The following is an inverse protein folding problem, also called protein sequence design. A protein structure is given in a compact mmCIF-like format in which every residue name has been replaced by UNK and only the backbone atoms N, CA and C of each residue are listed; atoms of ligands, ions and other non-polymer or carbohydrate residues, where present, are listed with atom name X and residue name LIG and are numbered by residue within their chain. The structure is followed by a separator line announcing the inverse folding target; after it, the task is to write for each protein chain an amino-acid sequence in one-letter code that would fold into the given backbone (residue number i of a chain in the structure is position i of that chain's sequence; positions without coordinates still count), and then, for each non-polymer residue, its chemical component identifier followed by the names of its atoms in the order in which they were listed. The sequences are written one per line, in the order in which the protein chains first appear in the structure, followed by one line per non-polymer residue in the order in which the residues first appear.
data_IF_478522329326
#
_entry.id   IF_478522329326
#
_cell.length_a   1.000
_cell.length_b   1.000
_cell.length_c   1.000
_cell.angle_alpha   90.00
_cell.angle_beta   90.00
_cell.angle_gamma   90.00
#
_symmetry.space_group_name_H-M   'P 1'
#
loop_
_entity.id
_entity.type
_entity.pdbx_description
1 polymer ?
#
# COMPACT_ATOMS: atom_id res chain seq x y z
N UNK A 1 -3.63 -10.80 13.69
CA UNK A 1 -2.91 -11.45 12.42
C UNK A 1 -2.79 -12.44 12.99
N UNK A 2 -1.35 -12.75 12.97
CA UNK A 2 -0.90 -14.32 13.25
C UNK A 2 -1.50 -14.90 14.28
N UNK A 3 -1.33 -14.72 15.44
CA UNK A 3 -2.72 -15.16 16.16
C UNK A 3 -4.07 -15.71 16.29
N UNK A 4 -4.46 -14.82 15.22
CA UNK A 4 -6.01 -15.58 14.76
C UNK A 4 -6.03 -16.20 13.52
N UNK A 5 -4.90 -16.17 12.52
CA UNK A 5 -4.70 -17.25 12.00
C UNK A 5 -4.81 -18.65 12.41
N UNK A 6 -3.51 -18.37 13.56
CA UNK A 6 -3.51 -20.10 14.23
C UNK A 6 -4.53 -20.22 14.78
N UNK A 7 -5.82 -19.13 15.67
CA UNK A 7 -6.89 -19.89 15.87
C UNK A 7 -7.39 -20.65 15.22
N UNK A 8 -7.98 -19.71 14.15
CA UNK A 8 -8.97 -20.39 12.98
C UNK A 8 -8.34 -21.55 12.12
N UNK A 9 -7.03 -21.57 12.44
CA UNK A 9 -6.30 -23.12 11.65
C UNK A 9 -6.82 -24.12 12.56
N UNK A 10 -6.71 -23.66 13.95
CA UNK A 10 -6.91 -25.02 15.04
C UNK A 10 -8.87 -24.70 15.11
N UNK A 11 -9.45 -23.92 14.66
CA UNK A 11 -10.75 -24.18 14.64
C UNK A 11 -11.51 -24.78 13.90
N UNK A 12 -10.48 -24.54 12.46
CA UNK A 12 -11.12 -25.30 11.07
C UNK A 12 -9.98 -25.76 10.58
N UNK A 13 -9.64 -26.95 10.50
CA UNK A 13 -8.75 -27.89 10.07
C UNK A 13 -8.57 -28.29 8.19
N UNK A 14 -9.61 -28.16 7.77
CA UNK A 14 -10.30 -28.17 6.29
C UNK A 14 -9.83 -26.90 5.34
N UNK A 15 -9.56 -25.91 6.35
CA UNK A 15 -9.50 -24.44 5.74
C UNK A 15 -8.16 -24.21 4.79
N UNK A 16 -7.70 -23.80 4.03
CA UNK A 16 -6.78 -24.00 3.22
C UNK A 16 -6.80 -21.84 2.96
N UNK A 17 -5.82 -21.29 4.24
CA UNK A 17 -6.09 -20.05 4.51
C UNK A 17 -4.72 -19.58 3.50
N UNK A 18 -4.69 -19.06 2.12
CA UNK A 18 -4.06 -17.78 2.10
C UNK A 18 -3.76 -16.47 2.13
N UNK A 19 -2.85 -16.31 2.96
CA UNK A 19 -2.82 -14.84 3.60
C UNK A 19 -1.72 -13.91 2.82
N UNK A 20 -1.65 -12.57 2.25
CA UNK A 20 -0.63 -12.69 1.49
C UNK A 20 -0.16 -10.89 2.26
N UNK A 21 0.44 -10.81 2.83
CA UNK A 21 1.08 -9.52 3.65
C UNK A 21 1.96 -9.61 5.02
N UNK A 22 1.65 -9.71 5.94
CA UNK A 22 1.79 -9.88 7.29
C UNK A 22 2.97 -11.33 7.56
N UNK A 23 1.99 -12.50 6.58
CA UNK A 23 2.71 -13.62 6.84
C UNK A 23 3.65 -14.00 5.72
N UNK A 24 3.49 -13.38 5.04
CA UNK A 24 5.26 -12.95 4.28
C UNK A 24 6.47 -12.33 4.68
N UNK A 25 6.28 -11.90 6.78
CA UNK A 25 7.24 -11.98 6.93
C UNK A 25 7.66 -13.13 7.74
N UNK A 26 6.49 -13.88 7.81
CA UNK A 26 6.92 -15.56 8.62
C UNK A 26 7.20 -16.31 7.75
N UNK A 27 7.11 -16.01 6.28
CA UNK A 27 7.31 -17.31 5.63
C UNK A 27 7.69 -17.24 4.34
N UNK A 28 8.74 -15.72 3.82
CA UNK A 28 9.09 -15.55 2.78
C UNK A 28 8.92 -15.71 1.45
N UNK A 29 9.78 -16.76 1.67
CA UNK A 29 10.45 -17.93 0.69
C UNK A 29 9.07 -18.92 -0.26
N UNK A 30 8.45 -19.19 0.66
CA UNK A 30 6.96 -19.63 0.78
C UNK A 30 5.90 -18.37 -0.40
N UNK A 31 5.82 -17.37 0.15
CA UNK A 31 5.39 -16.37 -0.22
C UNK A 31 5.65 -15.35 -1.61
N UNK A 32 6.82 -15.32 -2.08
CA UNK A 32 7.69 -15.27 -2.97
C UNK A 32 6.91 -15.98 -4.67
N UNK A 33 6.76 -17.24 -4.24
CA UNK A 33 6.77 -18.25 -4.85
C UNK A 33 5.02 -18.63 -5.76
N UNK A 34 4.09 -17.89 -4.95
CA UNK A 34 2.66 -17.53 -4.98
C UNK A 34 2.90 -16.73 -6.63
N UNK A 35 1.56 -17.60 -7.49
CA UNK A 35 1.69 -16.92 -8.88
C UNK A 35 0.94 -15.37 -8.60
N UNK A 36 0.63 -14.79 -8.82
CA UNK A 36 -0.64 -13.31 -9.30
C UNK A 36 -1.99 -13.93 -9.35
N UNK A 37 -2.76 -13.58 -8.63
CA UNK A 37 -4.37 -13.59 -9.21
C UNK A 37 -4.69 -12.57 -9.95
N UNK A 38 -5.17 -13.73 -11.41
CA UNK A 38 -5.48 -12.86 -12.31
C UNK A 38 -6.99 -12.93 -12.33
N UNK A 39 -7.56 -13.51 -11.90
CA UNK A 39 -9.73 -13.18 -11.55
C UNK A 39 -10.23 -13.97 -10.40
N UNK A 40 -10.57 -13.55 -9.91
CA UNK A 40 -11.88 -14.32 -9.04
C UNK A 40 -12.58 -14.63 -9.83
N UNK A 41 -12.78 -15.90 -9.55
CA UNK A 41 -14.40 -17.01 -10.35
C UNK A 41 -15.52 -16.48 -9.61
N UNK A 42 -16.70 -16.53 -10.46
CA UNK A 42 -17.64 -16.57 -9.80
C UNK A 42 -18.76 -17.32 -10.58
N UNK A 43 -19.65 -17.92 -9.85
CA UNK A 43 -20.74 -18.45 -10.70
C UNK A 43 -22.16 -18.13 -9.55
N UNK A 44 -22.95 -17.84 -10.51
CA UNK A 44 -24.66 -17.57 -9.90
C UNK A 44 -24.56 -16.47 -8.20
N UNK A 45 -23.50 -15.63 -8.63
CA UNK A 45 -23.31 -14.46 -7.32
C UNK A 45 -22.49 -15.16 -6.17
N UNK A 46 -22.00 -16.25 -6.62
CA UNK A 46 -20.77 -16.40 -5.47
C UNK A 46 -19.24 -16.90 -5.89
N UNK A 47 -18.37 -16.50 -4.86
CA UNK A 47 -16.98 -17.25 -5.23
C UNK A 47 -16.92 -18.45 -5.36
N UNK A 48 -16.07 -18.77 -6.43
CA UNK A 48 -16.36 -20.70 -6.46
C UNK A 48 -14.45 -20.84 -6.79
N UNK A 49 -13.85 -20.00 -6.87
CA UNK A 49 -12.29 -20.13 -7.04
C UNK A 49 -11.49 -18.80 -7.32
N UNK A 50 -9.76 -19.04 -7.75
CA UNK A 50 -9.19 -17.52 -8.53
C UNK A 50 -8.73 -18.56 -9.62
N UNK A 51 -8.55 -17.82 -10.49
CA UNK A 51 -7.44 -17.90 -11.48
C UNK A 51 -6.45 -17.47 -11.09
N UNK A 52 -5.01 -17.77 -11.49
CA UNK A 52 -3.59 -17.92 -11.69
C UNK A 52 -3.47 -16.87 -12.54
N UNK A 53 -2.08 -15.94 -12.84
CA UNK A 53 -1.43 -15.43 -14.01
C UNK A 53 -0.78 -16.30 -14.61
N UNK A 54 -0.45 -17.38 -13.73
CA UNK A 54 0.12 -18.89 -14.75
C UNK A 54 -0.82 -19.22 -15.47
N UNK A 55 -1.96 -19.28 -15.75
CA UNK A 55 -3.22 -20.19 -16.00
C UNK A 55 -3.61 -21.26 -14.96
N UNK A 56 -3.13 -22.00 -14.28
CA UNK A 56 -4.07 -22.44 -13.32
C UNK A 56 -4.97 -21.74 -12.70
N UNK A 57 -6.01 -22.88 -12.07
CA UNK A 57 -7.32 -22.55 -11.25
C UNK A 57 -7.45 -23.42 -10.00
N UNK A 58 -7.83 -22.57 -8.90
CA UNK A 58 -7.84 -23.11 -7.56
C UNK A 58 -9.20 -22.91 -7.17
N UNK A 59 -10.09 -23.70 -6.24
CA UNK A 59 -11.26 -23.75 -6.17
C UNK A 59 -10.90 -23.24 -4.58
N UNK A 60 -11.98 -22.55 -4.42
CA UNK A 60 -11.98 -21.66 -3.40
C UNK A 60 -13.53 -21.44 -2.65
N UNK A 61 -13.68 -21.43 -1.53
CA UNK A 61 -15.18 -21.09 -1.01
C UNK A 61 -15.14 -19.75 -1.05
N UNK A 62 -14.35 -19.08 -0.24
CA UNK A 62 -14.07 -17.26 -0.04
C UNK A 62 -13.48 -16.94 -0.85
N UNK A 63 -13.25 -15.96 -0.90
CA UNK A 63 -11.87 -14.78 -1.03
C UNK A 63 -11.68 -13.53 -0.27
N UNK A 64 -10.74 -13.15 0.53
CA UNK A 64 -10.33 -12.29 0.83
C UNK A 64 -9.18 -11.20 0.21
N UNK A 65 -9.94 -10.34 -0.44
CA UNK A 65 -8.74 -9.25 -1.28
C UNK A 65 -8.07 -8.01 -0.22
N UNK A 66 -6.74 -8.12 -0.06
CA UNK A 66 -6.63 -7.42 0.45
C UNK A 66 -5.71 -5.96 -0.80
N UNK A 67 -6.02 -6.37 -1.81
CA UNK A 67 -5.38 -5.64 -3.01
C UNK A 67 -6.32 -4.12 -3.19
N UNK A 68 -5.71 -3.33 -3.95
CA UNK A 68 -6.28 -1.73 -3.89
C UNK A 68 -8.48 -2.41 -4.51
N UNK A 69 -8.93 -1.25 -3.69
CA UNK A 69 -10.56 -2.01 -4.33
C UNK A 69 -11.13 -1.51 -5.53
N UNK A 70 -10.47 -0.76 -6.03
CA UNK A 70 -10.59 -0.53 -7.46
C UNK A 70 -9.92 -1.72 -8.41
N UNK A 71 -8.82 -2.41 -8.02
CA UNK A 71 -7.98 -3.28 -8.62
C UNK A 71 -8.85 -4.24 -8.71
N UNK A 72 -9.56 -4.85 -7.54
CA UNK A 72 -10.04 -5.46 -7.35
C UNK A 72 -11.23 -5.86 -8.08
N UNK A 73 -12.45 -4.82 -8.36
CA UNK A 73 -13.21 -4.69 -8.90
C UNK A 73 -13.09 -4.89 -10.60
N UNK A 74 -11.85 -3.25 -10.79
CA UNK A 74 -11.92 -3.38 -12.38
C UNK A 74 -11.50 -4.82 -12.85
N UNK A 75 -10.32 -5.44 -12.47
CA UNK A 75 -9.10 -5.69 -12.85
C UNK A 75 -9.90 -7.51 -12.26
N UNK A 76 -9.77 -8.31 -11.18
CA UNK A 76 -10.02 -9.56 -11.02
C UNK A 76 -11.29 -9.80 -10.81
N UNK A 77 -12.20 -8.84 -11.20
CA UNK A 77 -13.18 -9.11 -11.47
C UNK A 77 -14.29 -8.95 -12.53
N UNK A 78 -13.63 -8.31 -13.95
CA UNK A 78 -13.65 -7.96 -15.12
C UNK A 78 -14.90 -8.59 -15.44
N UNK A 79 -15.45 -9.97 -15.47
CA UNK A 79 -16.02 -10.71 -16.22
C UNK A 79 -17.20 -10.87 -15.04
N UNK A 80 -17.39 -10.06 -14.21
CA UNK A 80 -18.49 -10.15 -13.52
C UNK A 80 -19.56 -8.89 -13.31
N UNK A 81 -20.43 -9.23 -14.58
CA UNK A 81 -21.29 -8.28 -15.36
C UNK A 81 -21.87 -7.07 -13.79
N UNK A 82 -22.52 -7.61 -12.78
CA UNK A 82 -23.34 -7.28 -11.86
C UNK A 82 -22.12 -6.18 -10.81
N UNK A 83 -20.87 -6.48 -10.79
CA UNK A 83 -20.16 -5.52 -10.23
C UNK A 83 -19.94 -4.67 -11.08
N UNK A 84 -19.79 -4.32 -12.06
CA UNK A 84 -19.36 -3.01 -13.14
C UNK A 84 -19.90 -1.74 -13.11
N UNK A 85 -20.82 -1.76 -12.46
CA UNK A 85 -21.67 0.31 -11.96
C UNK A 85 -20.90 0.67 -10.50
N UNK A 86 -20.89 -0.54 -10.15
CA UNK A 86 -19.70 -0.76 -8.39
C UNK A 86 -18.46 -0.18 -9.07
N UNK A 87 -17.66 -0.78 -9.94
CA UNK A 87 -16.40 -0.64 -10.29
C UNK A 87 -16.21 0.97 -10.85
N UNK A 88 -16.83 1.03 -11.90
CA UNK A 88 -17.03 2.26 -12.73
C UNK A 88 -17.14 3.64 -11.36
N UNK A 89 -17.89 3.68 -10.44
CA UNK A 89 -18.33 4.16 -9.25
C UNK A 89 -16.78 5.00 -8.39
N UNK A 90 -16.71 3.57 -8.12
CA UNK A 90 -15.29 3.83 -7.15
C UNK A 90 -13.98 3.90 -7.90
N UNK A 91 -14.15 3.93 -9.60
CA UNK A 91 -13.19 4.34 -10.22
C UNK A 91 -12.89 6.39 -10.32
N UNK A 92 -14.15 6.46 -10.18
CA UNK A 92 -14.43 7.48 -10.30
C UNK A 92 -14.26 8.68 -9.24
N UNK A 93 -13.88 7.97 -7.82
CA UNK A 93 -14.02 8.46 -6.79
C UNK A 93 -12.56 9.34 -6.88
N UNK A 94 -12.22 10.59 -5.43
CA UNK A 94 -11.75 10.98 -4.92
C UNK A 94 -10.50 10.56 -4.66
N UNK A 95 -9.48 10.28 -5.13
CA UNK A 95 -7.83 9.49 -4.42
C UNK A 95 -6.74 9.92 -3.86
N UNK A 96 -6.31 9.63 -2.75
CA UNK A 96 -5.38 9.77 -1.95
C UNK A 96 -4.35 10.37 -2.54
N UNK A 97 -3.29 10.76 -2.05
CA UNK A 97 -1.94 11.68 -3.10
C UNK A 97 -1.26 10.40 -3.11
N UNK A 98 -0.26 10.26 -3.73
CA UNK A 98 0.71 9.27 -3.85
C UNK A 98 1.75 9.92 -3.16
N UNK A 99 3.19 8.78 -2.99
CA UNK A 99 4.31 9.12 -2.26
C UNK A 99 5.49 8.47 -3.42
N UNK A 100 6.40 9.68 -3.10
CA UNK A 100 7.50 9.31 -3.58
C UNK A 100 9.03 8.59 -2.77
N UNK A 101 9.22 7.21 -2.20
CA UNK A 101 10.51 6.90 -1.39
C UNK A 101 11.76 6.85 -1.89
N UNK A 102 12.41 6.96 -0.69
CA UNK A 102 14.17 6.36 -1.48
C UNK A 102 14.69 5.73 0.01
N UNK A 103 14.63 5.07 -0.22
CA UNK A 103 15.34 3.68 0.64
C UNK A 103 16.93 3.84 0.43
N UNK A 104 17.62 4.52 1.54
CA UNK A 104 19.18 4.57 1.26
C UNK A 104 20.08 4.41 2.72
N UNK A 105 21.28 3.94 2.06
CA UNK A 105 22.06 3.19 3.31
C UNK A 105 23.38 4.30 3.42
N UNK A 106 23.73 4.67 4.47
CA UNK A 106 25.42 5.09 4.17
C UNK A 106 26.07 4.88 4.86
N UNK A 107 27.63 4.78 4.84
CA UNK A 107 28.96 4.34 5.23
C UNK A 107 29.20 5.38 6.37
N UNK A 108 27.94 6.28 7.27
CA UNK A 108 28.50 7.25 8.26
C UNK A 108 27.41 7.46 9.39
N UNK A 109 27.84 7.80 10.58
CA UNK A 109 26.78 8.16 11.42
C UNK A 109 26.41 9.47 11.53
N UNK A 110 25.00 9.93 11.69
CA UNK A 110 24.57 11.06 12.13
C UNK A 110 23.74 11.24 13.35
N UNK A 111 24.42 11.94 14.38
CA UNK A 111 24.21 11.69 15.46
C UNK A 111 22.88 12.53 15.97
N UNK A 112 22.81 13.56 15.32
CA UNK A 112 22.15 14.78 15.28
C UNK A 112 20.26 14.90 14.77
N UNK A 113 19.94 13.07 14.25
CA UNK A 113 18.68 12.90 13.95
C UNK A 113 17.68 12.32 15.24
N UNK A 114 16.74 12.27 14.84
CA UNK A 114 15.43 11.32 15.57
C UNK A 114 15.53 10.15 14.75
N UNK A 115 15.01 8.83 15.37
CA UNK A 115 14.44 7.88 14.96
C UNK A 115 13.59 8.14 13.96
N UNK A 116 12.31 9.41 14.27
CA UNK A 116 11.26 9.87 12.90
C UNK A 116 11.37 11.05 13.30
N UNK A 117 11.32 11.89 12.02
CA UNK A 117 11.80 12.67 11.42
C UNK A 117 10.84 13.50 10.41
N UNK A 118 9.79 15.06 11.26
CA UNK A 118 8.91 15.70 10.17
C UNK A 118 9.91 16.92 9.55
N UNK A 119 9.99 17.08 8.63
CA UNK A 119 11.05 18.16 7.99
C UNK A 119 9.76 19.01 7.00
N UNK A 120 9.81 20.03 7.54
CA UNK A 120 8.64 21.02 7.01
C UNK A 120 9.35 22.12 5.60
N UNK A 121 8.81 22.08 4.91
CA UNK A 121 8.88 22.74 3.91
C UNK A 121 8.08 24.18 3.81
N UNK A 122 8.77 25.26 2.92
CA UNK A 122 8.31 26.82 3.25
C UNK A 122 7.05 26.86 3.41
N UNK A 123 5.94 26.23 2.25
CA UNK A 123 4.69 26.43 1.81
C UNK A 123 3.76 25.27 2.28
N UNK A 124 3.52 24.99 3.67
CA UNK A 124 2.79 23.81 3.56
C UNK A 124 1.22 23.77 3.05
N UNK A 125 0.33 24.75 2.86
CA UNK A 125 -0.91 25.48 1.97
C UNK A 125 -0.58 25.12 0.76
N UNK A 126 0.12 25.67 0.37
CA UNK A 126 0.99 25.97 -1.08
C UNK A 126 0.83 24.60 -1.90
N UNK A 127 1.57 23.59 -0.63
CA UNK A 127 1.91 22.36 -0.82
C UNK A 127 0.73 21.32 -1.36
N UNK A 128 0.25 21.36 -0.73
CA UNK A 128 -1.38 20.36 -0.93
C UNK A 128 -1.61 20.86 -1.39
N UNK A 129 -2.05 22.32 -1.93
CA UNK A 129 -2.68 22.60 -3.27
C UNK A 129 -1.76 22.07 -4.08
N UNK A 130 -0.38 21.70 -4.71
CA UNK A 130 0.03 21.76 -5.53
C UNK A 130 -0.51 19.85 -6.08
N UNK A 131 -0.44 18.70 -4.79
CA UNK A 131 -0.46 17.64 -5.01
C UNK A 131 -2.14 17.00 -4.86
N UNK A 132 -2.95 18.19 -4.54
CA UNK A 132 -4.57 17.61 -4.51
C UNK A 132 -5.26 18.59 -5.47
N UNK A 133 -5.05 19.72 -5.79
CA UNK A 133 -5.44 20.46 -6.90
C UNK A 133 -4.94 20.62 -8.04
N UNK A 134 -3.60 20.90 -8.20
CA UNK A 134 -3.11 21.61 -9.51
C UNK A 134 -2.33 19.94 -9.90
N UNK A 135 -2.17 18.82 -9.42
CA UNK A 135 -1.46 18.07 -9.61
C UNK A 135 0.33 18.16 -10.21
N UNK A 136 1.12 19.15 -9.41
CA UNK A 136 2.30 19.64 -9.67
C UNK A 136 3.12 18.85 -8.70
N UNK A 137 4.54 18.63 -9.31
CA UNK A 137 5.53 18.25 -8.71
C UNK A 137 6.03 19.64 -8.25
N UNK A 138 5.75 19.55 -6.52
CA UNK A 138 6.38 20.91 -5.99
C UNK A 138 8.00 20.59 -6.08
N UNK A 139 8.16 21.96 -6.26
CA UNK A 139 9.80 22.61 -5.99
C UNK A 139 10.63 22.63 -4.69
N UNK A 140 9.72 22.72 -3.76
CA UNK A 140 10.06 22.26 -2.07
C UNK A 140 9.29 21.47 -1.67
N UNK A 141 9.77 20.82 -0.77
CA UNK A 141 9.69 19.12 -0.05
C UNK A 141 8.54 19.58 1.24
N UNK A 142 7.83 18.81 1.85
CA UNK A 142 8.03 18.51 3.21
C UNK A 142 7.94 17.08 3.12
N UNK A 143 9.04 16.52 3.98
CA UNK A 143 9.51 15.06 3.88
C UNK A 143 9.47 14.63 5.58
N UNK A 144 9.15 13.08 5.25
CA UNK A 144 9.34 12.30 6.87
C UNK A 144 10.79 11.54 6.66
N UNK A 145 11.80 11.62 6.94
CA UNK A 145 12.94 11.04 7.57
C UNK A 145 12.59 10.07 8.29
N UNK A 146 12.69 8.45 8.39
CA UNK A 146 12.79 7.46 9.02
C UNK A 146 14.33 7.02 9.21
N UNK A 147 15.07 7.01 10.51
CA UNK A 147 16.19 6.46 11.35
C UNK A 147 15.95 5.16 12.01
N UNK A 148 15.80 3.83 11.52
CA UNK A 148 15.79 3.14 12.14
C UNK A 148 16.70 2.56 13.28
N UNK A 149 18.07 3.16 12.85
CA UNK A 149 19.64 2.47 13.95
C UNK A 149 19.69 3.28 14.73
N UNK A 150 18.65 4.43 15.45
CA UNK A 150 18.34 4.75 16.19
C UNK A 150 17.99 4.09 17.19
N UNK A 151 17.30 3.05 17.26
CA UNK A 151 16.65 2.20 18.19
C UNK A 151 16.79 0.62 17.93
N UNK A 152 17.59 0.36 16.25
CA UNK A 152 17.79 -1.20 16.26
C UNK A 152 19.50 -1.25 15.62
N UNK A 153 20.07 -1.34 16.24
CA UNK A 153 21.52 -0.86 15.71
C UNK A 153 21.51 -2.68 14.46
N UNK A 154 20.90 -3.45 14.61
CA UNK A 154 20.93 -4.34 13.52
C UNK A 154 20.57 -4.17 11.90
N UNK A 155 19.70 -2.80 11.87
CA UNK A 155 19.02 -2.81 10.92
C UNK A 155 20.58 -2.27 9.54
N UNK A 156 21.69 -2.05 10.10
CA UNK A 156 22.53 -1.24 8.94
C UNK A 156 23.82 -2.32 9.51
N UNK A 157 24.90 -2.27 8.90
CA UNK A 157 26.58 -2.68 9.15
C UNK A 157 26.85 -2.35 10.16
N UNK A 158 28.11 -2.50 11.38
CA UNK A 158 28.67 -1.58 12.01
C UNK A 158 29.21 -0.57 11.25
N UNK A 159 28.92 0.92 12.08
CA UNK A 159 29.31 1.96 11.75
C UNK A 159 28.42 2.84 10.45
N UNK A 160 27.63 2.32 9.79
CA UNK A 160 26.57 2.73 8.92
C UNK A 160 25.06 2.90 9.03
N UNK A 161 24.25 3.47 8.79
CA UNK A 161 23.18 4.32 9.05
C UNK A 161 22.26 3.72 7.63
N UNK A 162 20.96 3.40 8.02
CA UNK A 162 19.78 2.99 6.99
C UNK A 162 18.81 3.91 7.47
N UNK A 163 18.33 3.95 6.25
CA UNK A 163 17.14 5.04 6.13
C UNK A 163 15.88 4.78 5.03
N UNK A 164 14.69 5.67 5.21
CA UNK A 164 13.64 6.16 3.98
C UNK A 164 12.49 7.12 4.58
N UNK A 165 12.94 7.83 3.26
CA UNK A 165 12.74 9.25 3.30
C UNK A 165 11.32 9.28 2.57
N UNK A 166 10.26 10.04 3.07
CA UNK A 166 9.05 10.17 1.69
C UNK A 166 8.89 11.23 1.58
N UNK A 167 8.70 11.42 0.24
CA UNK A 167 7.97 12.50 -0.10
C UNK A 167 6.56 12.70 -0.45
N UNK A 168 5.35 13.43 -0.29
CA UNK A 168 4.10 13.32 -0.70
C UNK A 168 4.02 14.03 -2.29
N UNK A 169 3.55 13.46 -2.86
CA UNK A 169 3.43 13.60 -4.20
C UNK A 169 1.95 13.67 -4.86
N UNK A 170 1.39 14.29 -6.20
CA UNK A 170 0.13 13.97 -6.82
C UNK A 170 0.38 12.60 -7.27
N UNK A 171 -1.07 12.20 -7.17
CA UNK A 171 -1.15 10.59 -8.00
C UNK A 171 -0.98 10.79 -9.21
N UNK A 172 -0.90 9.29 -10.34
CA UNK A 172 -0.58 9.23 -11.11
C UNK A 172 -1.73 9.83 -12.65
N UNK A 173 -2.97 9.70 -11.95
CA UNK A 173 -4.34 10.72 -12.55
C UNK A 173 -4.59 11.90 -12.41
N UNK A 174 -3.11 12.44 -11.50
CA UNK A 174 -3.19 13.90 -11.43
C UNK A 174 -1.77 14.64 -12.22
N UNK A 175 -0.90 14.21 -12.41
CA UNK A 175 0.54 14.41 -12.38
C UNK A 175 0.80 13.30 -13.62
N UNK A 176 1.11 13.63 -15.22
CA UNK A 176 1.54 12.69 -15.70
C UNK A 176 2.73 13.45 -16.15
N UNK A 177 3.64 12.80 -15.71
CA UNK A 177 5.22 12.86 -15.83
C UNK A 177 6.29 11.04 -16.18
N UNK A 178 7.13 11.49 -16.60
CA UNK A 178 8.28 10.58 -17.09
C UNK A 178 8.89 9.99 -15.79
N UNK A 179 8.55 9.04 -14.56
CA UNK A 179 9.17 9.13 -13.38
C UNK A 179 10.78 8.64 -13.50
N UNK A 180 10.88 7.64 -14.93
CA UNK A 180 12.03 7.10 -15.19
C UNK A 180 13.23 8.36 -15.15
N UNK A 181 12.46 9.66 -15.91
CA UNK A 181 13.50 10.87 -15.64
C UNK A 181 13.28 11.39 -14.73
N UNK A 182 12.39 11.82 -14.50
CA UNK A 182 12.30 12.87 -12.94
C UNK A 182 12.20 12.06 -11.58
N UNK A 183 11.86 10.87 -11.61
CA UNK A 183 12.85 10.11 -9.97
C UNK A 183 13.76 10.51 -9.41
N UNK A 184 14.78 9.96 -10.34
CA UNK A 184 16.08 10.08 -10.56
C UNK A 184 16.77 11.18 -10.05
N UNK A 185 15.99 12.58 -10.87
CA UNK A 185 16.32 13.78 -10.58
C UNK A 185 15.80 14.12 -9.00
N UNK A 186 14.67 14.12 -9.00
CA UNK A 186 13.64 14.42 -7.77
C UNK A 186 14.28 13.82 -6.69
N UNK A 187 14.84 12.71 -6.51
CA UNK A 187 15.61 11.84 -5.18
C UNK A 187 16.87 12.64 -4.81
N UNK A 188 17.46 13.15 -6.10
CA UNK A 188 18.80 13.69 -6.24
C UNK A 188 18.63 15.66 -5.35
N UNK A 189 17.72 16.01 -5.84
CA UNK A 189 17.11 17.34 -5.20
C UNK A 189 17.04 17.28 -3.34
N UNK A 190 16.17 15.86 -3.06
CA UNK A 190 15.98 15.35 -1.74
C UNK A 190 17.15 14.91 -0.79
N UNK A 191 17.88 14.46 -1.41
CA UNK A 191 19.13 14.11 -0.92
C UNK A 191 20.37 14.85 -0.96
N UNK A 192 20.04 15.52 -2.06
CA UNK A 192 21.11 17.26 -1.60
C UNK A 192 20.11 18.09 -0.22
N UNK A 193 19.17 18.00 -0.49
CA UNK A 193 18.39 19.12 0.60
C UNK A 193 18.57 18.20 1.88
N UNK A 194 18.53 17.06 2.24
CA UNK A 194 19.34 16.49 3.05
C UNK A 194 20.47 16.63 3.70
N UNK A 195 21.40 16.25 3.04
CA UNK A 195 22.91 16.16 2.80
C UNK A 195 23.27 17.97 3.26
N UNK A 196 22.76 18.66 3.10
CA UNK A 196 22.84 20.15 3.66
C UNK A 196 22.90 21.05 4.52
N UNK A 197 21.03 20.22 5.31
CA UNK A 197 20.76 20.88 5.90
C UNK A 197 20.69 19.71 7.00
N UNK A 198 20.73 18.33 6.80
CA UNK A 198 20.45 18.04 8.26
C UNK A 198 21.31 16.77 8.01
N UNK A 199 22.05 15.62 7.15
CA UNK A 199 23.18 14.75 7.19
C UNK A 199 24.10 15.12 6.33
N UNK A 200 25.34 16.15 6.91
CA UNK A 200 26.13 16.80 6.18
C UNK A 200 26.97 15.25 5.98
N UNK A 201 27.64 15.54 4.77
CA UNK A 201 28.31 14.33 4.18
C UNK A 201 27.34 12.98 3.58
N UNK A 202 26.45 13.09 3.13
CA UNK A 202 25.61 11.85 3.02
C UNK A 202 25.79 11.67 1.47
N UNK A 203 25.83 12.75 0.81
CA UNK A 203 26.29 12.50 -0.68
C UNK A 203 27.33 11.40 -0.79
N UNK A 204 28.59 11.98 -0.06
CA UNK A 204 29.72 11.00 -0.23
C UNK A 204 29.90 10.03 0.69
N UNK A 205 28.68 9.34 1.72
CA UNK A 205 28.51 8.57 2.13
C UNK A 205 27.89 7.64 1.67
N UNK A 206 27.08 7.65 0.93
CA UNK A 206 25.81 6.89 0.34
C UNK A 206 25.98 5.63 -0.27
N UNK A 207 26.42 4.55 0.23
CA UNK A 207 25.84 3.13 0.14
C UNK A 207 25.35 2.42 -1.17
N UNK A 208 24.28 2.64 -0.95
CA UNK A 208 23.18 2.14 -1.36
C UNK A 208 21.68 2.84 -1.59
N UNK A 209 21.31 2.55 -2.77
CA UNK A 209 19.46 3.41 -2.78
C UNK A 209 18.91 3.10 -3.11
N UNK A 210 17.32 3.06 -3.35
CA UNK A 210 16.12 2.64 -3.99
C UNK A 210 15.55 3.67 -3.99
N UNK A 211 14.59 4.08 -5.07
CA UNK A 211 13.49 4.84 -5.17
C UNK A 211 12.48 3.94 -5.68
N UNK A 212 11.42 4.46 -4.96
CA UNK A 212 10.53 4.02 -5.19
C UNK A 212 8.89 4.82 -5.34
N UNK A 213 8.58 5.55 -6.96
CA UNK A 213 7.90 6.25 -7.29
C UNK A 213 6.28 5.84 -7.35
N UNK A 214 4.81 6.75 -7.51
CA UNK A 214 4.13 6.32 -7.87
C UNK A 214 3.68 5.05 -8.79
N UNK A 215 4.44 4.86 -10.07
CA UNK A 215 4.57 3.96 -11.35
C UNK A 215 4.65 2.50 -10.49
N UNK A 216 5.52 2.86 -9.32
CA UNK A 216 5.81 1.45 -8.54
C UNK A 216 4.80 0.88 -7.43
N UNK A 217 4.49 1.65 -7.20
CA UNK A 217 2.82 2.02 -6.34
C UNK A 217 1.74 1.17 -7.63
N UNK A 218 2.14 1.23 -8.58
CA UNK A 218 0.88 1.13 -9.14
C UNK A 218 1.29 -0.13 -9.77
N UNK A 219 2.34 -0.28 -10.38
CA UNK A 219 2.90 -1.72 -10.76
C UNK A 219 3.57 -3.20 -9.62
N UNK A 220 3.76 -2.86 -8.69
CA UNK A 220 4.58 -3.70 -7.29
C UNK A 220 3.27 -4.03 -6.79
N UNK A 221 2.38 -2.93 -6.48
CA UNK A 221 1.26 -3.09 -5.47
C UNK A 221 -0.08 -2.73 -6.47
N UNK A 222 -0.29 -3.36 -7.20
CA UNK A 222 -1.61 -3.03 -7.94
C UNK A 222 -2.44 -1.52 -7.51
N UNK A 223 -1.82 -0.24 -6.79
CA UNK A 223 -2.62 0.45 -6.49
C UNK A 223 -2.81 1.12 -7.77
N UNK A 224 -4.30 1.53 -7.49
CA UNK A 224 -4.90 2.76 -8.82
C UNK A 224 -4.42 3.99 -8.66
N UNK A 225 -3.99 4.42 -9.61
CA UNK A 225 -3.03 5.70 -9.65
C UNK A 225 -2.38 5.92 -9.07
N UNK A 226 -1.17 4.46 -8.64
CA UNK A 226 -0.17 4.39 -8.05
C UNK A 226 -0.39 5.43 -6.37
N UNK A 227 -1.97 5.82 -5.48
CA UNK A 227 -2.09 6.36 -4.68
C UNK A 227 -1.81 5.03 -3.75
N UNK A 228 -1.26 5.95 -2.68
CA UNK A 228 -0.69 5.45 -1.38
C UNK A 228 -1.90 4.90 -0.55
N UNK A 229 -3.13 5.43 -0.23
CA UNK A 229 -3.66 5.84 0.74
C UNK A 229 -5.09 5.13 -0.09
N UNK A 230 -5.77 4.42 -1.29
CA UNK A 230 -6.49 4.35 -1.90
C UNK A 230 -7.58 5.68 -1.78
N UNK A 231 -8.53 5.37 -1.27
CA UNK A 231 -9.28 7.03 -1.66
C UNK A 231 -9.03 8.00 -0.37
N UNK A 232 -8.86 9.12 -0.56
CA UNK A 232 -8.84 10.58 -0.29
C UNK A 232 -9.89 10.22 1.07
N UNK A 233 -9.40 11.18 1.99
CA UNK A 233 -9.82 11.24 3.37
C UNK A 233 -11.14 12.27 3.56
N UNK A 234 -12.09 12.30 2.15
CA UNK A 234 -12.39 13.19 1.94
C UNK A 234 -14.37 13.30 2.95
N UNK A 235 -14.74 13.87 3.86
CA UNK A 235 -15.98 13.13 4.23
C UNK A 235 -16.81 12.27 3.64
N UNK A 236 -17.25 12.77 2.73
CA UNK A 236 -18.27 12.25 2.05
C UNK A 236 -17.83 10.60 1.17
N UNK A 237 -16.89 10.12 1.70
CA UNK A 237 -16.17 8.90 1.16
C UNK A 237 -15.38 8.05 2.22
N UNK A 238 -15.29 8.71 3.44
CA UNK A 238 -14.41 8.15 4.86
C UNK A 238 -15.38 7.50 5.48
N UNK A 239 -14.65 7.04 6.83
CA UNK A 239 -15.73 5.89 7.05
C UNK A 239 -16.81 4.94 7.08
N UNK A 240 -17.67 5.03 7.16
CA UNK A 240 -18.57 4.45 7.01
C UNK A 240 -19.36 4.16 5.49
N UNK A 241 -18.88 5.35 4.94
CA UNK A 241 -19.07 5.92 2.95
C UNK A 241 -17.37 4.94 2.58
N UNK A 242 -16.64 3.95 2.87
CA UNK A 242 -15.57 3.08 2.66
C UNK A 242 -16.29 1.97 1.67
N UNK A 243 -15.28 1.13 1.22
CA UNK A 243 -15.55 -0.09 0.54
C UNK A 243 -16.27 -1.01 2.31
N UNK A 244 -17.14 -1.63 2.11
CA UNK A 244 -17.40 -2.18 3.11
C UNK A 244 -16.51 -3.59 2.97
N UNK A 245 -16.48 -4.40 4.49
CA UNK A 245 -15.50 -5.74 4.16
C UNK A 245 -16.44 -6.76 3.65
N UNK A 246 -17.19 -7.26 3.21
CA UNK A 246 -18.16 -7.57 2.68
C UNK A 246 -18.96 -7.13 1.35
N UNK A 247 -18.36 -7.93 0.40
CA UNK A 247 -19.35 -7.82 -1.10
C UNK A 247 -21.09 -8.04 -0.48
N UNK A 248 -21.90 -6.91 -1.14
CA UNK A 248 -23.46 -7.03 -0.87
C UNK A 248 -23.50 -7.79 -2.37
N UNK A 249 -22.96 -7.98 -3.70
CA UNK A 249 -23.61 -9.07 -4.59
C UNK A 249 -22.79 -10.54 -4.87
N UNK A 250 -21.81 -10.56 -4.59
CA UNK A 250 -20.94 -11.88 -4.25
C UNK A 250 -20.73 -12.10 -3.59
N UNK A 251 -21.44 -13.18 -2.75
CA UNK A 251 -21.36 -14.12 -1.74
C UNK A 251 -20.00 -15.06 -1.74
N UNK A 252 -19.16 -14.69 -0.52
CA UNK A 252 -18.01 -15.32 -0.47
C UNK A 252 -16.87 -14.19 -0.33
N UNK A 253 -16.84 -13.00 -1.42
CA UNK A 253 -15.87 -12.14 -1.67
C UNK A 253 -16.21 -11.12 -0.26
N UNK A 254 -14.80 -10.85 -0.21
CA UNK A 254 -14.52 -10.01 1.42
C UNK A 254 -13.25 -9.18 0.83
N UNK A 255 -13.15 -7.80 2.02
CA UNK A 255 -12.30 -6.70 0.99
C UNK A 255 -11.65 -6.71 2.94
N UNK A 256 -10.13 -6.28 2.63
CA UNK A 256 -9.32 -5.85 4.16
C UNK A 256 -8.47 -4.48 3.22
N UNK A 257 -7.88 -3.83 4.35
CA UNK A 257 -6.64 -2.89 3.97
C UNK A 257 -7.11 -1.62 3.87
N UNK A 258 -6.37 -0.32 3.22
CA UNK A 258 -6.30 0.48 3.85
C UNK A 258 -7.50 1.12 2.52
N UNK A 259 -7.73 0.76 1.93
CA UNK A 259 -9.09 1.25 0.99
C UNK A 259 -10.97 0.96 1.34
N UNK A 260 -10.45 -0.24 2.51
CA UNK A 260 -11.83 -0.61 2.79
C UNK A 260 -11.94 0.14 4.17
N UNK A 261 -13.34 -0.33 4.86
CA UNK A 261 -13.23 0.36 5.95
C UNK A 261 -12.43 -0.60 7.56
N UNK A 262 -12.36 0.09 8.56
CA UNK A 262 -12.84 1.53 8.65
C UNK A 262 -11.51 2.70 7.99
N UNK A 263 -10.58 2.15 6.94
CA UNK A 263 -9.51 3.23 6.29
C UNK A 263 -8.15 2.74 6.29
N UNK A 264 -7.42 4.09 6.19
CA UNK A 264 -5.97 3.73 5.82
C UNK A 264 -5.21 3.93 7.10
N UNK A 265 -3.95 3.56 7.26
CA UNK A 265 -3.15 3.80 8.59
C UNK A 265 -3.37 2.31 9.27
N UNK A 266 -1.48 1.97 10.12
CA UNK A 266 -1.71 0.77 10.52
C UNK A 266 -2.86 0.58 11.58
N UNK A 267 -3.25 1.35 12.40
CA UNK A 267 -4.67 0.64 13.15
C UNK A 267 -5.68 0.74 12.51
N UNK A 268 -6.12 1.31 11.39
CA UNK A 268 -7.32 1.10 10.64
C UNK A 268 -7.35 0.33 9.69
N UNK A 269 -6.04 -0.80 9.25
CA UNK A 269 -5.98 -1.75 8.76
C UNK A 269 -5.84 -3.48 9.03
N UNK A 270 -5.34 -2.92 10.42
CA UNK A 270 -5.54 -4.21 11.65
C UNK A 270 -7.17 -4.11 11.64
N UNK A 271 -7.91 -3.10 12.04
CA UNK A 271 -9.15 -2.80 12.34
C UNK A 271 -9.94 -3.26 11.25
N UNK A 272 -9.76 -3.07 9.85
CA UNK A 272 -10.21 -3.23 8.82
C UNK A 272 -10.07 -5.38 8.70
N UNK A 273 -8.97 -5.71 9.25
CA UNK A 273 -8.70 -7.41 9.39
C UNK A 273 -9.76 -7.83 9.94
N UNK A 274 -9.97 -7.15 11.20
CA UNK A 274 -10.79 -7.82 12.48
C UNK A 274 -12.55 -7.67 12.51
N UNK A 275 -12.55 -6.89 11.94
CA UNK A 275 -14.03 -6.84 10.87
C UNK A 275 -14.12 -7.49 10.00
N UNK A 276 -13.58 -7.91 8.87
CA UNK A 276 -13.46 -8.64 7.89
C UNK A 276 -13.28 -10.40 8.76
N UNK A 277 -12.53 -10.55 9.03
CA UNK A 277 -12.70 -11.93 10.24
C UNK A 277 -13.75 -12.23 10.82
N UNK A 278 -14.27 -11.05 11.32
CA UNK A 278 -15.72 -11.21 11.90
C UNK A 278 -16.70 -11.85 11.23
N UNK A 279 -16.77 -11.02 9.93
CA UNK A 279 -18.13 -11.06 9.03
C UNK A 279 -17.75 -12.46 8.32
N UNK A 280 -16.33 -12.77 8.17
CA UNK A 280 -16.43 -14.10 7.64
C UNK A 280 -16.87 -15.66 8.56
N UNK A 281 -16.45 -15.16 9.48
CA UNK A 281 -16.81 -16.53 10.87
C UNK A 281 -18.60 -16.35 10.95
N UNK A 282 -18.95 -15.13 11.10
CA UNK A 282 -20.74 -14.78 10.79
C UNK A 282 -21.30 -15.72 9.46
N UNK A 283 -20.63 -15.64 8.62
CA UNK A 283 -21.11 -15.92 7.29
C UNK A 283 -20.52 -17.49 6.73
N UNK A 284 -19.74 -18.13 7.78
CA UNK A 284 -19.50 -19.51 7.93
C UNK A 284 -19.28 -20.39 8.75
N UNK A 285 -19.93 -19.61 10.25
CA UNK A 285 -20.31 -20.54 11.46
C UNK A 285 -20.77 -21.65 11.55
N UNK A 286 -21.50 -22.15 9.83
CA UNK A 286 -22.85 -23.17 9.98
C UNK A 286 -22.03 -24.55 8.98
#
# INVERSE_FOLDING_TARGET
AKQEIRRLSRENPGAAIIVTGCAAQIEPARFTRMAEVDRVLTESGKVTGLLLADGRSEAFDLVVSNGDVVHTYNRLLRDETSVRAKARRLASKRHSMSLFLIYFGAKKLFPGIAHHNVIFGPRYEGLLGDIFDRGNLAQDFSLYLHAPTRTDASMAPAGHECFYVLSPVPHLGKLNIDWKVEGPRYADRILSHLNDKYLPGLKESLVVQRIFTPEDFRSELNSHWGSAFSLEPVLHQSAYFRTHNRDERIKGLYFVGAGTHPGAGLPGVISSAKATSGLVMEDYAH
#
